data_IF_014519704198
#
_entry.id   IF_014519704198
#
_cell.length_a   1.000
_cell.length_b   1.000
_cell.length_c   1.000
_cell.angle_alpha   90.00
_cell.angle_beta   90.00
_cell.angle_gamma   90.00
#
_symmetry.space_group_name_H-M   'P 1'
#
loop_
_entity.id
_entity.type
_entity.pdbx_description
1 polymer ?
#
# COMPACT_ATOMS: atom_id res chain seq x y z
N UNK A 1 10.93 8.62 10.03
CA UNK A 1 11.08 8.29 8.35
C UNK A 1 9.84 8.98 8.37
N UNK A 2 8.45 8.21 9.19
CA UNK A 2 6.92 9.29 8.49
C UNK A 2 6.90 10.44 8.37
N UNK A 3 7.88 11.59 9.01
CA UNK A 3 7.18 12.88 8.40
C UNK A 3 8.21 13.50 7.04
N UNK A 4 9.42 12.17 6.64
CA UNK A 4 10.17 12.28 5.70
C UNK A 4 9.34 11.97 4.56
N UNK A 5 8.88 10.78 4.42
CA UNK A 5 7.70 10.04 4.30
C UNK A 5 6.19 11.22 3.31
N UNK A 6 6.17 11.94 4.63
CA UNK A 6 5.06 13.00 4.40
C UNK A 6 5.69 14.14 3.05
N UNK A 7 6.94 14.51 3.29
CA UNK A 7 7.34 15.50 2.53
C UNK A 7 7.17 14.46 1.00
N UNK A 8 7.94 13.05 0.94
CA UNK A 8 7.84 12.71 -0.33
C UNK A 8 6.15 12.66 -0.88
N UNK A 9 5.78 12.07 -0.21
CA UNK A 9 3.95 11.80 -0.24
C UNK A 9 3.39 13.19 -1.41
N UNK A 10 3.44 14.50 -0.74
CA UNK A 10 2.87 16.19 -1.07
C UNK A 10 4.12 16.19 -1.77
N UNK A 11 5.03 16.24 -2.29
CA UNK A 11 6.32 16.25 -3.21
C UNK A 11 7.08 15.93 -4.00
N UNK A 12 8.10 15.08 -4.05
CA UNK A 12 9.00 14.59 -5.92
C UNK A 12 8.20 13.26 -5.41
N UNK A 13 7.54 12.79 -4.60
CA UNK A 13 6.36 11.15 -5.24
C UNK A 13 4.95 11.94 -5.96
N UNK A 14 4.22 13.01 -5.65
CA UNK A 14 3.26 13.53 -6.10
C UNK A 14 1.80 12.61 -5.78
N UNK A 15 2.06 11.63 -4.98
CA UNK A 15 1.61 10.65 -4.35
C UNK A 15 -0.45 11.02 -4.61
N UNK A 16 -0.16 12.35 -3.34
CA UNK A 16 -1.00 13.12 -2.94
C UNK A 16 -2.26 13.33 -4.09
N UNK A 17 -1.93 13.67 -5.04
CA UNK A 17 -2.68 13.79 -6.78
C UNK A 17 -3.64 12.76 -6.96
N UNK A 18 -3.38 11.51 -6.68
CA UNK A 18 -3.97 10.52 -7.12
C UNK A 18 -4.71 9.88 -5.79
N UNK A 19 -3.89 9.91 -4.50
CA UNK A 19 -4.23 9.53 -3.34
C UNK A 19 -4.77 10.30 -2.56
N UNK A 20 -4.60 11.73 -2.62
CA UNK A 20 -5.03 12.78 -1.84
C UNK A 20 -4.38 12.88 -0.55
N UNK A 21 -4.28 14.08 0.01
CA UNK A 21 -3.49 14.70 0.75
C UNK A 21 -3.40 13.68 2.02
N UNK A 22 -4.96 13.49 2.34
CA UNK A 22 -5.45 12.43 3.65
C UNK A 22 -5.11 11.05 3.21
N UNK A 23 -4.73 10.86 1.98
CA UNK A 23 -4.20 9.00 1.68
C UNK A 23 -5.30 8.58 1.29
N UNK A 24 -6.65 9.30 1.26
CA UNK A 24 -8.09 8.74 1.35
C UNK A 24 -8.66 8.16 0.01
N UNK A 25 -7.62 8.19 -0.67
CA UNK A 25 -7.61 7.69 -2.41
C UNK A 25 -8.47 8.44 -3.21
N UNK A 26 -8.78 10.11 -2.72
CA UNK A 26 -9.91 10.82 -3.28
C UNK A 26 -9.05 12.27 -3.92
N UNK A 27 -8.12 12.11 -4.15
CA UNK A 27 -7.07 12.48 -4.89
C UNK A 27 -7.68 13.58 -6.53
N UNK A 28 -7.39 15.00 -6.79
CA UNK A 28 -8.01 15.62 -7.77
C UNK A 28 -7.73 14.34 -9.24
N UNK A 29 -6.65 13.98 -9.03
CA UNK A 29 -6.41 12.97 -10.40
C UNK A 29 -7.01 11.66 -10.14
N UNK A 30 -7.70 11.13 -9.15
CA UNK A 30 -8.51 9.98 -8.86
C UNK A 30 -10.15 9.74 -9.87
N UNK A 31 -10.34 11.14 -9.87
CA UNK A 31 -11.67 11.55 -10.94
C UNK A 31 -11.41 10.62 -11.90
N UNK A 32 -12.60 9.15 -12.19
CA UNK A 32 -12.58 8.40 -13.52
C UNK A 32 -11.90 7.73 -13.62
N UNK A 33 -11.31 7.08 -12.48
CA UNK A 33 -10.29 6.47 -12.65
C UNK A 33 -11.24 4.94 -11.62
N UNK A 34 -11.35 3.71 -12.27
CA UNK A 34 -11.94 2.80 -11.92
C UNK A 34 -10.69 1.34 -11.90
N UNK A 35 -10.34 0.74 -11.20
CA UNK A 35 -10.18 0.87 -10.06
C UNK A 35 -9.83 1.83 -9.22
N UNK A 36 -10.59 2.68 -8.36
CA UNK A 36 -9.70 4.30 -7.64
C UNK A 36 -8.68 3.93 -7.19
N UNK A 37 -8.01 5.12 -6.92
CA UNK A 37 -6.70 4.59 -5.83
C UNK A 37 -6.85 4.39 -4.59
N UNK A 38 -6.11 3.65 -4.39
CA UNK A 38 -5.64 2.86 -2.78
C UNK A 38 -6.40 4.29 -1.46
N UNK A 39 -7.20 3.85 -0.68
CA UNK A 39 -7.13 4.50 0.43
C UNK A 39 -6.58 3.61 1.41
N UNK A 40 -5.40 4.35 2.09
CA UNK A 40 -4.77 4.29 2.82
C UNK A 40 -5.13 4.57 4.73
N UNK A 41 -6.02 5.22 4.43
CA UNK A 41 -7.07 5.12 6.02
C UNK A 41 -7.32 4.33 6.29
N UNK A 42 -7.74 3.06 5.22
CA UNK A 42 -8.50 1.79 5.75
C UNK A 42 -7.66 1.04 6.09
N UNK A 43 -7.32 0.68 7.44
CA UNK A 43 -6.60 -0.32 7.92
C UNK A 43 -7.03 -1.79 7.67
N UNK A 44 -8.27 -2.31 7.05
CA UNK A 44 -8.17 -3.88 6.31
C UNK A 44 -7.11 -3.69 5.42
N UNK A 45 -6.64 -2.91 4.90
CA UNK A 45 -5.25 -2.76 3.53
C UNK A 45 -4.31 -3.23 4.54
N UNK A 46 -3.82 -2.57 5.29
CA UNK A 46 -2.67 -2.73 5.75
C UNK A 46 -2.50 -4.60 6.42
N UNK A 47 -3.70 -5.46 6.93
CA UNK A 47 -3.36 -6.27 7.16
C UNK A 47 -3.59 -7.24 6.19
N UNK A 48 -3.69 -6.92 5.02
CA UNK A 48 -3.28 -7.89 3.90
C UNK A 48 -2.47 -7.34 2.93
N UNK A 49 -1.68 -6.17 3.48
CA UNK A 49 -0.03 -6.02 1.86
C UNK A 49 0.62 -5.92 3.38
N UNK A 50 1.88 -6.94 2.93
CA UNK A 50 2.96 -6.24 3.21
C UNK A 50 3.75 -5.02 3.22
N UNK A 51 4.90 -4.09 3.80
CA UNK A 51 5.52 -2.80 3.40
C UNK A 51 6.16 -3.29 2.12
N UNK A 52 6.80 -4.51 1.82
CA UNK A 52 7.64 -4.75 0.66
C UNK A 52 6.69 -4.57 -0.51
N UNK A 53 5.50 -5.22 -0.42
CA UNK A 53 4.56 -5.22 -1.83
C UNK A 53 4.12 -3.63 -1.73
N UNK A 54 3.91 -2.88 -0.70
CA UNK A 54 3.61 -1.62 -1.01
C UNK A 54 4.87 -0.67 -1.66
N UNK A 55 6.12 -1.28 -1.14
CA UNK A 55 7.40 -0.63 -1.79
C UNK A 55 7.69 -0.99 -3.19
N UNK A 56 7.09 -2.41 -3.84
CA UNK A 56 7.78 -2.90 -5.45
C UNK A 56 6.74 -2.31 -5.79
N UNK A 57 5.24 -1.95 -5.33
CA UNK A 57 4.02 -0.89 -6.31
C UNK A 57 4.64 0.39 -6.76
N UNK A 58 5.08 1.59 -5.15
CA UNK A 58 5.98 2.32 -5.70
C UNK A 58 7.06 2.26 -6.51
N UNK A 59 7.74 1.51 -6.10
CA UNK A 59 9.07 1.49 -7.26
C UNK A 59 8.87 1.31 -8.59
N UNK A 60 8.01 0.28 -8.80
CA UNK A 60 8.14 -0.40 -10.45
C UNK A 60 6.76 -0.11 -11.02
N UNK A 61 5.57 0.57 -9.97
CA UNK A 61 3.89 0.47 -10.93
C UNK A 61 3.26 -0.31 -10.36
N UNK A 62 1.75 -0.70 -10.70
CA UNK A 62 0.71 -1.52 -10.26
C UNK A 62 0.01 -2.21 -11.66
N UNK A 63 0.55 -3.44 -11.80
CA UNK A 63 0.07 -4.62 -12.94
C UNK A 63 -1.33 -4.16 -12.88
N UNK A 64 -2.13 -4.43 -11.87
CA UNK A 64 -3.45 -4.05 -11.81
C UNK A 64 -3.97 -2.27 -11.99
N UNK A 65 -3.66 -1.33 -12.02
CA UNK A 65 -3.73 0.04 -12.08
C UNK A 65 -2.76 0.48 -12.64
N UNK A 66 -2.73 0.65 -14.40
CA UNK A 66 -1.99 1.04 -15.28
C UNK A 66 -1.37 2.99 -14.82
N UNK A 67 -2.49 3.31 -14.11
CA UNK A 67 -2.01 5.02 -13.80
C UNK A 67 -1.47 5.04 -12.50
N UNK A 68 -1.14 4.08 -11.55
CA UNK A 68 -0.16 3.83 -10.95
C UNK A 68 1.20 3.46 -11.72
N UNK A 69 2.13 3.84 -11.45
CA UNK A 69 3.55 4.38 -12.25
C UNK A 69 4.40 3.89 -11.37
N UNK A 70 5.56 3.26 -11.93
CA UNK A 70 7.04 2.91 -11.19
C UNK A 70 7.67 4.36 -10.87
N UNK A 71 7.83 4.81 -9.99
CA UNK A 71 8.27 6.04 -9.06
C UNK A 71 10.24 5.72 -9.28
N UNK A 72 10.66 4.78 -8.35
CA UNK A 72 11.75 4.83 -8.82
C UNK A 72 11.99 4.36 -10.40
N UNK A 73 11.67 2.71 -10.62
CA UNK A 73 11.80 2.89 -12.12
C UNK A 73 11.82 4.00 -12.78
N UNK A 74 10.98 5.13 -12.97
CA UNK A 74 11.19 6.22 -13.84
C UNK A 74 11.77 7.55 -13.20
N UNK A 75 12.82 7.09 -12.09
CA UNK A 75 13.94 8.00 -11.44
C UNK A 75 13.68 9.16 -10.92
N UNK A 76 12.07 9.27 -10.63
CA UNK A 76 11.12 10.33 -9.92
C UNK A 76 11.94 10.11 -8.43
N UNK A 77 12.49 9.30 -8.11
CA UNK A 77 12.50 9.08 -6.42
C UNK A 77 13.55 8.07 -5.96
N UNK A 78 13.84 8.20 -5.27
CA UNK A 78 15.13 7.17 -4.91
C UNK A 78 14.52 6.01 -3.69
N UNK A 79 14.97 5.03 -3.91
CA UNK A 79 14.48 3.53 -2.96
C UNK A 79 14.19 4.21 -1.89
N UNK A 80 15.06 4.99 -1.37
CA UNK A 80 15.18 5.29 0.06
C UNK A 80 13.97 6.35 0.46
N UNK A 81 13.82 6.73 -0.80
CA UNK A 81 12.47 8.25 -0.60
C UNK A 81 10.99 6.90 -0.97
N UNK A 82 11.35 6.13 -1.60
CA UNK A 82 10.28 4.85 -1.41
C UNK A 82 9.60 4.50 -0.38
N UNK A 83 10.38 3.84 0.27
CA UNK A 83 10.38 3.75 1.64
C UNK A 83 10.19 4.70 2.76
N UNK A 84 10.58 5.56 2.64
CA UNK A 84 10.09 7.07 3.48
C UNK A 84 8.37 7.15 3.21
N UNK A 85 7.74 6.83 1.80
CA UNK A 85 6.66 7.30 1.67
C UNK A 85 5.70 6.27 1.79
N UNK A 86 6.02 4.69 1.64
CA UNK A 86 5.51 3.31 2.32
C UNK A 86 5.01 3.66 3.74
N UNK A 87 6.25 3.97 4.51
CA UNK A 87 6.22 4.28 6.04
C UNK A 87 4.99 5.04 6.57
N UNK A 88 4.81 6.60 5.40
CA UNK A 88 3.69 7.33 5.60
C UNK A 88 2.48 6.84 5.24
N UNK A 89 2.25 6.03 4.21
CA UNK A 89 1.07 5.56 3.93
C UNK A 89 0.43 4.58 4.85
N UNK A 90 1.55 3.85 5.02
CA UNK A 90 0.89 2.93 6.19
C UNK A 90 0.42 3.40 7.31
N UNK A 91 1.22 4.56 8.13
CA UNK A 91 0.77 5.41 9.35
C UNK A 91 -0.74 6.09 9.16
N UNK A 92 -1.10 6.34 8.03
CA UNK A 92 -2.55 6.79 7.84
C UNK A 92 -3.67 5.52 8.42
N UNK A 93 -3.44 4.85 8.29
CA UNK A 93 -4.53 3.78 8.46
C UNK A 93 -3.84 2.57 9.83
N UNK A 94 -2.68 2.57 10.37
CA UNK A 94 -2.31 1.99 11.70
C UNK A 94 -2.74 2.93 13.03
N UNK A 95 -3.12 4.14 13.05
CA UNK A 95 -3.60 4.67 13.86
C UNK A 95 -2.22 4.48 14.68
N UNK A 96 -1.28 4.45 14.72
CA UNK A 96 0.08 4.91 15.59
C UNK A 96 0.96 3.79 15.95
N UNK A 97 0.26 2.52 15.72
CA UNK A 97 0.83 1.00 16.10
C UNK A 97 2.10 0.97 14.96
N UNK A 98 3.16 1.11 15.64
CA UNK A 98 4.57 0.98 15.03
C UNK A 98 5.16 -0.26 14.21
N UNK A 99 4.46 -0.97 14.72
CA UNK A 99 4.44 -3.04 14.36
C UNK A 99 3.63 -2.89 12.96
N UNK A 100 2.34 -2.51 12.66
CA UNK A 100 1.81 -2.01 11.63
C UNK A 100 2.06 -1.37 10.88
N UNK A 101 2.98 -0.09 11.07
CA UNK A 101 3.50 0.78 10.52
C UNK A 101 4.62 -0.05 9.64
N UNK A 102 5.25 -0.38 10.45
CA UNK A 102 6.75 -1.38 9.05
C UNK A 102 6.09 -2.38 8.81
N UNK A 103 5.19 -2.40 8.92
CA UNK A 103 4.44 -3.63 8.38
C UNK A 103 5.15 -5.43 8.05
N UNK A 104 5.87 -5.74 9.15
CA UNK A 104 6.66 -6.18 9.32
C UNK A 104 5.87 -8.21 8.71
N UNK A 105 6.37 -9.02 8.15
CA UNK A 105 5.85 -9.79 7.94
C UNK A 105 5.37 -11.01 9.12
N UNK A 106 6.33 -10.54 10.38
CA UNK A 106 5.26 -11.09 11.39
C UNK A 106 4.34 -10.48 11.70
N UNK A 107 4.21 -9.05 11.40
CA UNK A 107 2.80 -8.14 12.24
C UNK A 107 1.32 -8.70 11.30
N UNK A 108 1.93 -8.94 9.87
CA UNK A 108 1.00 -9.17 8.67
C UNK A 108 0.26 -10.49 9.04
N UNK A 109 1.47 -11.22 9.55
CA UNK A 109 0.51 -13.30 9.92
C UNK A 109 -0.30 -13.33 10.50
N UNK A 110 -0.07 -12.00 11.81
CA UNK A 110 -0.63 -12.36 12.81
C UNK A 110 -1.99 -11.79 12.31
N UNK A 111 -2.37 -10.85 11.44
CA UNK A 111 -3.60 -10.10 11.68
C UNK A 111 -4.98 -11.09 11.11
N UNK A 112 -6.00 -11.07 11.44
CA UNK A 112 -7.06 -11.89 11.67
C UNK A 112 -7.74 -12.27 9.82
N UNK A 113 -7.33 -11.39 8.84
CA UNK A 113 -7.90 -11.80 7.60
C UNK A 113 -6.57 -12.77 7.15
N UNK A 114 -5.25 -13.31 7.45
CA UNK A 114 -4.16 -13.80 7.60
C UNK A 114 -4.53 -15.50 8.47
N UNK A 115 -5.38 -15.45 9.45
CA UNK A 115 -5.75 -16.41 9.98
C UNK A 115 -7.02 -17.05 9.38
N UNK A 116 -8.11 -16.22 9.21
CA UNK A 116 -9.17 -16.59 8.81
C UNK A 116 -9.30 -16.86 7.39
N UNK A 117 -8.63 -16.30 6.66
CA UNK A 117 -8.37 -17.52 5.36
C UNK A 117 -7.37 -18.38 5.26
N UNK A 118 -7.30 -19.17 6.57
CA UNK A 118 -6.68 -20.64 6.42
C UNK A 118 -8.11 -21.73 6.85
N UNK A 119 -8.56 -20.55 7.65
CA UNK A 119 -10.22 -21.41 8.17
C UNK A 119 -11.62 -21.56 7.11
N UNK A 120 -11.78 -20.56 6.43
CA UNK A 120 -13.63 -19.94 5.91
C UNK A 120 -12.80 -19.49 4.11
N UNK A 121 -11.64 -20.19 4.06
CA UNK A 121 -11.88 -20.47 1.89
C UNK A 121 -12.72 -21.25 1.56
N UNK A 122 -13.58 -20.70 1.23
CA UNK A 122 -15.01 -21.20 0.20
C UNK A 122 -14.28 -22.11 -0.35
N UNK A 123 -14.72 -23.89 -0.35
CA UNK A 123 -14.32 -24.82 -0.99
C UNK A 123 -13.38 -24.84 -2.79
N UNK A 124 -14.83 -24.23 -2.91
CA UNK A 124 -14.57 -23.44 -4.28
C UNK A 124 -12.84 -22.82 -4.64
N UNK A 125 -12.04 -22.43 -3.49
CA UNK A 125 -10.75 -21.87 -3.80
C UNK A 125 -9.57 -22.97 -2.48
N UNK A 126 -10.37 -24.01 -2.75
CA UNK A 126 -8.75 -24.47 -1.68
C UNK A 126 -8.69 -25.90 -2.92
N UNK A 127 -8.67 -25.87 -4.21
CA UNK A 127 -8.32 -27.39 -5.20
C UNK A 127 -7.81 -26.43 -6.38
N UNK A 128 -6.74 -26.30 -6.34
CA UNK A 128 -5.83 -26.46 -7.65
C UNK A 128 -4.63 -26.24 -7.52
N UNK A 129 -4.37 -27.63 -6.81
CA UNK A 129 -2.67 -27.70 -6.25
C UNK A 129 -2.86 -29.86 -6.34
N UNK A 130 -3.27 -30.35 -7.17
CA UNK A 130 -2.66 -31.59 -7.04
C UNK A 130 -3.26 -32.19 -8.24
N UNK A 131 -2.93 -32.03 -9.26
CA UNK A 131 -2.36 -33.28 -10.28
C UNK A 131 -0.53 -33.24 -10.94
#
# INVERSE_FOLDING_TARGET
MIAKGKEVFNGAGTCYTCHGVAGDGNGPGAAGMDPGPRNFTNHQFEQVRTAGEMFWVVANGSPLQPAMVGFVSAGQITDKQAWEAVIYERSLGCGGDMDCVTGSADWVSKQPVHEEAAGNLKPEFLNTAAK
#
